data_IF_653310095981
#
_entry.id   IF_653310095981
#
_cell.length_a   1.000
_cell.length_b   1.000
_cell.length_c   1.000
_cell.angle_alpha   90.00
_cell.angle_beta   90.00
_cell.angle_gamma   90.00
#
_symmetry.space_group_name_H-M   'P 1'
#
loop_
_entity.id
_entity.type
_entity.pdbx_description
1 polymer ?
#
# COMPACT_ATOMS: atom_id res chain seq x y z
N UNK A 1 -25.74 45.96 46.62
CA UNK A 1 -26.90 47.28 46.57
C UNK A 1 -27.30 46.72 45.32
N UNK A 2 -28.45 46.22 44.91
CA UNK A 2 -29.79 46.73 44.32
C UNK A 2 -28.86 46.68 42.36
N UNK A 3 -30.36 46.45 41.57
CA UNK A 3 -31.29 46.00 42.06
C UNK A 3 -31.51 45.65 40.36
N UNK A 4 -32.60 44.59 40.17
CA UNK A 4 -34.00 44.90 39.52
C UNK A 4 -33.98 45.61 38.26
N UNK A 5 -35.37 44.09 37.81
CA UNK A 5 -36.09 43.75 36.79
C UNK A 5 -36.36 44.71 35.56
N UNK A 6 -37.10 44.42 34.88
CA UNK A 6 -38.38 43.45 34.40
C UNK A 6 -38.66 43.68 33.19
N UNK A 7 -39.32 42.30 32.72
CA UNK A 7 -40.82 42.08 32.38
C UNK A 7 -41.05 42.94 31.44
N UNK A 8 -41.67 42.85 30.06
CA UNK A 8 -42.96 42.36 29.63
C UNK A 8 -42.81 42.00 28.02
N UNK A 9 -43.43 41.04 27.91
CA UNK A 9 -44.53 40.87 27.17
C UNK A 9 -45.47 41.61 26.28
N UNK A 10 -45.57 40.64 25.33
CA UNK A 10 -46.78 40.98 23.93
C UNK A 10 -46.76 40.45 22.69
N UNK A 11 -48.18 40.10 23.00
CA UNK A 11 -48.73 39.41 22.19
C UNK A 11 -49.56 39.97 21.10
N UNK A 12 -49.66 38.89 19.99
CA UNK A 12 -50.27 39.32 18.73
C UNK A 12 -50.24 38.41 17.83
N UNK A 13 -50.81 37.39 17.72
CA UNK A 13 -51.85 36.85 16.60
C UNK A 13 -52.32 37.68 14.84
N UNK A 14 -52.31 36.09 14.01
CA UNK A 14 -52.93 36.19 12.86
C UNK A 14 -51.98 36.44 11.70
N UNK A 15 -52.05 36.10 10.25
CA UNK A 15 -52.77 35.75 9.76
C UNK A 15 -52.19 34.08 9.35
N UNK A 16 -53.32 33.29 8.73
CA UNK A 16 -52.94 32.09 7.45
C UNK A 16 -53.16 32.41 6.23
N UNK A 17 -51.68 31.56 5.59
CA UNK A 17 -52.24 31.68 4.10
C UNK A 17 -51.28 29.93 3.89
N UNK A 18 -52.42 29.49 3.20
CA UNK A 18 -52.80 28.39 2.55
C UNK A 18 -51.12 28.70 1.56
N UNK A 19 -50.60 27.38 1.81
CA UNK A 19 -49.33 26.84 0.83
C UNK A 19 -49.35 25.15 0.19
N UNK A 20 -50.14 25.43 -0.55
CA UNK A 20 -49.93 23.72 -0.99
C UNK A 20 -49.00 22.56 -0.71
N UNK A 21 -48.79 21.81 -0.41
CA UNK A 21 -47.49 20.54 -0.28
C UNK A 21 -47.04 20.33 -1.25
N UNK A 22 -45.84 20.99 -1.86
CA UNK A 22 -44.96 20.68 -2.46
C UNK A 22 -44.61 19.15 -2.63
N UNK A 23 -44.49 18.59 -3.69
CA UNK A 23 -44.28 17.23 -3.80
C UNK A 23 -42.72 17.22 -3.52
N UNK A 24 -42.37 15.84 -3.15
CA UNK A 24 -40.84 15.63 -2.51
C UNK A 24 -40.07 15.65 -3.83
N UNK A 25 -39.48 16.29 -4.39
CA UNK A 25 -38.34 15.84 -4.78
C UNK A 25 -37.30 14.73 -4.79
N UNK A 26 -38.02 13.62 -5.64
CA UNK A 26 -36.67 12.79 -5.88
C UNK A 26 -35.61 12.93 -6.20
N UNK A 27 -34.61 13.02 -4.87
CA UNK A 27 -33.30 12.84 -4.38
C UNK A 27 -32.74 11.73 -5.35
N UNK A 28 -32.83 11.83 -6.56
CA UNK A 28 -32.27 10.97 -7.74
C UNK A 28 -30.25 9.99 -6.77
N UNK A 29 -30.90 9.38 -6.03
CA UNK A 29 -29.61 8.90 -5.40
C UNK A 29 -29.14 8.13 -6.67
N UNK A 30 -28.33 8.59 -7.57
CA UNK A 30 -27.32 8.16 -8.18
C UNK A 30 -26.75 6.94 -7.79
N UNK A 31 -27.32 6.04 -7.30
CA UNK A 31 -26.55 4.61 -7.50
C UNK A 31 -25.22 4.55 -8.15
N UNK A 32 -24.15 5.34 -7.97
CA UNK A 32 -22.78 4.94 -8.93
C UNK A 32 -22.79 3.20 -8.45
N UNK A 33 -23.50 2.63 -9.79
CA UNK A 33 -23.60 0.88 -9.31
C UNK A 33 -21.92 0.58 -9.61
N UNK A 34 -21.89 -0.53 -8.63
CA UNK A 34 -20.64 -1.21 -8.59
C UNK A 34 -20.42 -1.78 -9.73
N UNK A 35 -20.14 -1.44 -10.51
CA UNK A 35 -19.99 -1.90 -11.91
C UNK A 35 -18.14 -2.67 -11.94
N UNK A 36 -18.28 -3.26 -10.92
CA UNK A 36 -17.38 -4.25 -10.53
C UNK A 36 -17.51 -5.42 -10.85
N UNK A 37 -17.59 -6.18 -11.89
CA UNK A 37 -18.58 -7.75 -12.01
C UNK A 37 -18.07 -8.47 -10.72
N UNK A 38 -18.98 -9.50 -10.52
CA UNK A 38 -18.40 -10.76 -9.90
C UNK A 38 -17.80 -11.81 -10.27
N UNK A 39 -16.63 -11.27 -11.42
CA UNK A 39 -15.70 -12.38 -11.92
C UNK A 39 -14.48 -11.60 -11.56
N UNK A 40 -13.62 -12.57 -11.72
CA UNK A 40 -11.93 -12.64 -11.01
C UNK A 40 -11.44 -11.80 -12.48
N UNK A 41 -10.40 -11.02 -12.12
CA UNK A 41 -9.36 -10.34 -12.92
C UNK A 41 -8.37 -11.08 -13.21
N UNK A 42 -7.99 -11.85 -14.13
CA UNK A 42 -6.85 -12.45 -14.83
C UNK A 42 -5.88 -11.27 -15.09
N UNK A 43 -4.60 -11.46 -14.14
CA UNK A 43 -3.52 -10.69 -14.35
C UNK A 43 -2.44 -11.36 -15.42
N UNK A 44 -2.57 -11.15 -16.78
CA UNK A 44 -2.21 -11.70 -17.81
C UNK A 44 -0.74 -11.86 -18.10
N UNK A 45 -0.07 -10.62 -17.54
CA UNK A 45 1.46 -10.60 -17.39
C UNK A 45 2.22 -9.86 -16.48
N UNK A 46 3.38 -9.73 -15.72
CA UNK A 46 3.78 -8.90 -14.59
C UNK A 46 3.54 -7.77 -15.69
N UNK A 47 4.18 -6.25 -14.63
CA UNK A 47 5.32 -5.38 -15.22
C UNK A 47 6.61 -5.41 -14.78
N UNK A 48 7.43 -5.37 -16.04
CA UNK A 48 8.97 -5.69 -14.88
C UNK A 48 9.20 -4.13 -14.99
N UNK A 49 9.69 -4.01 -13.32
CA UNK A 49 10.63 -3.11 -13.21
C UNK A 49 12.17 -3.54 -13.09
N UNK A 50 12.64 -2.27 -12.99
CA UNK A 50 14.05 -2.39 -13.34
C UNK A 50 14.75 -2.17 -11.54
N UNK A 51 15.04 -3.08 -11.05
CA UNK A 51 15.72 -2.89 -9.68
C UNK A 51 16.57 -1.88 -9.82
N UNK A 52 17.11 -1.57 -8.35
CA UNK A 52 18.74 -0.75 -7.96
C UNK A 52 18.84 -2.04 -7.42
N UNK A 53 20.45 -1.62 -7.45
CA UNK A 53 22.03 -2.25 -6.67
C UNK A 53 22.78 -2.73 -7.88
N UNK A 54 23.67 -3.63 -7.79
CA UNK A 54 25.46 -3.54 -8.27
C UNK A 54 24.94 -4.40 -9.36
N UNK A 55 24.29 -5.21 -9.70
CA UNK A 55 23.74 -6.18 -10.74
C UNK A 55 22.63 -5.67 -11.40
N UNK A 56 22.38 -6.38 -12.61
CA UNK A 56 20.88 -6.10 -13.21
C UNK A 56 20.01 -7.14 -12.40
N UNK A 57 19.38 -7.05 -12.11
CA UNK A 57 17.81 -7.48 -11.21
C UNK A 57 16.70 -7.37 -12.24
N UNK A 58 15.80 -8.53 -11.82
CA UNK A 58 14.29 -8.52 -12.45
C UNK A 58 13.52 -8.62 -11.56
N UNK A 59 12.64 -7.53 -11.29
CA UNK A 59 10.96 -7.22 -10.84
C UNK A 59 10.34 -7.74 -11.94
N UNK A 60 9.49 -8.75 -11.32
CA UNK A 60 8.45 -8.36 -12.39
C UNK A 60 7.14 -8.36 -10.77
N UNK A 61 6.35 -7.33 -11.00
CA UNK A 61 5.00 -6.73 -10.71
C UNK A 61 4.01 -7.39 -10.57
N UNK A 62 3.51 -8.39 -9.98
CA UNK A 62 1.81 -8.93 -10.66
C UNK A 62 0.97 -8.04 -9.93
N UNK A 63 0.93 -7.18 -8.90
CA UNK A 63 0.04 -6.36 -8.22
C UNK A 63 0.41 -5.15 -7.97
N UNK A 64 -0.07 -4.01 -7.69
CA UNK A 64 0.68 -2.99 -7.53
C UNK A 64 0.65 -1.51 -8.12
N UNK A 65 0.93 -0.98 -7.92
CA UNK A 65 0.95 0.52 -8.45
C UNK A 65 0.92 0.90 -10.17
N UNK A 66 2.45 -0.06 -10.21
CA UNK A 66 2.49 -0.07 -12.10
C UNK A 66 1.45 -0.89 -12.39
N UNK A 67 1.25 -2.11 -12.19
CA UNK A 67 0.23 -3.42 -13.31
C UNK A 67 -0.95 -3.63 -13.06
N UNK A 68 -1.56 -3.30 -12.03
CA UNK A 68 -2.82 -3.06 -11.77
C UNK A 68 -3.50 -2.15 -11.10
N UNK A 69 -2.48 -1.05 -10.31
CA UNK A 69 -2.72 0.44 -9.61
C UNK A 69 -3.21 -0.06 -8.47
N UNK A 70 -3.04 -1.15 -7.74
CA UNK A 70 -3.12 -1.49 -6.26
C UNK A 70 -2.18 -0.47 -5.69
N UNK A 71 -2.21 0.14 -3.95
CA UNK A 71 -1.70 1.44 -3.49
C UNK A 71 -1.64 0.56 -1.96
N UNK A 72 -2.59 -0.24 -1.47
CA UNK A 72 -2.60 -0.85 -0.85
C UNK A 72 -2.09 -2.04 -0.37
N UNK A 73 -1.53 -2.76 -1.45
CA UNK A 73 -0.76 -3.76 -1.83
C UNK A 73 0.35 -3.80 -2.95
N UNK A 74 1.26 -4.47 -2.65
CA UNK A 74 2.25 -5.17 -3.98
C UNK A 74 2.51 -6.21 -3.71
N UNK A 75 2.56 -7.33 -4.96
CA UNK A 75 3.11 -8.55 -5.22
C UNK A 75 4.07 -9.04 -6.16
N UNK A 76 5.39 -8.65 -6.24
CA UNK A 76 6.34 -9.16 -6.97
C UNK A 76 7.05 -10.60 -6.87
N UNK A 77 7.68 -10.71 -7.98
CA UNK A 77 8.21 -12.01 -8.39
C UNK A 77 9.75 -11.43 -8.54
N UNK A 78 10.80 -11.74 -7.81
CA UNK A 78 12.16 -11.06 -7.58
C UNK A 78 13.34 -12.25 -8.69
N UNK A 79 13.68 -11.96 -9.25
CA UNK A 79 14.77 -12.80 -10.02
C UNK A 79 16.00 -12.03 -9.78
N UNK A 80 16.65 -12.57 -9.08
CA UNK A 80 18.05 -11.63 -8.30
C UNK A 80 19.56 -12.53 -8.81
N UNK A 81 20.12 -12.15 -9.46
CA UNK A 81 21.64 -12.86 -9.91
C UNK A 81 22.35 -12.98 -8.90
N UNK A 82 23.47 -14.12 -9.19
CA UNK A 82 24.83 -14.22 -7.91
C UNK A 82 25.51 -12.92 -7.66
N UNK A 83 25.55 -12.98 -6.62
CA UNK A 83 26.32 -11.77 -6.12
C UNK A 83 25.54 -10.26 -6.19
N UNK A 84 24.27 -10.03 -6.45
CA UNK A 84 23.18 -9.44 -6.64
C UNK A 84 22.97 -8.89 -4.62
N UNK A 85 23.31 -7.15 -4.71
CA UNK A 85 22.94 -6.51 -3.24
C UNK A 85 22.14 -5.14 -3.45
N UNK A 86 21.08 -5.08 -3.50
CA UNK A 86 21.11 -3.37 -3.15
C UNK A 86 21.54 -2.56 -2.02
N UNK A 87 21.15 -1.34 -2.31
CA UNK A 87 21.19 -0.26 -0.99
C UNK A 87 20.80 -0.76 0.08
N UNK A 88 21.12 -0.32 1.40
CA UNK A 88 20.84 -0.18 2.58
C UNK A 88 19.39 0.86 2.09
N UNK A 89 18.18 0.45 3.33
CA UNK A 89 17.07 0.57 3.31
C UNK A 89 15.82 0.73 4.52
N UNK A 90 15.15 2.16 4.52
CA UNK A 90 14.35 1.80 5.88
C UNK A 90 12.93 1.81 5.47
N UNK A 91 12.22 1.38 4.93
CA UNK A 91 11.00 1.42 4.13
C UNK A 91 10.06 1.64 5.15
N UNK A 92 8.50 2.43 4.54
CA UNK A 92 7.80 2.29 5.35
C UNK A 92 6.40 1.68 5.39
N UNK A 93 7.29 0.40 4.97
CA UNK A 93 5.68 -0.48 4.66
C UNK A 93 6.35 -1.47 4.95
N UNK A 94 5.48 -2.62 5.72
CA UNK A 94 5.80 -4.18 5.92
C UNK A 94 6.19 -5.33 4.52
N UNK A 95 6.99 -5.87 4.87
CA UNK A 95 7.06 -6.28 3.80
C UNK A 95 7.73 -8.20 3.78
N UNK A 96 6.79 -9.20 3.23
CA UNK A 96 6.89 -10.29 3.16
C UNK A 96 7.37 -10.89 2.09
N UNK A 97 8.84 -11.62 2.39
CA UNK A 97 9.38 -11.88 1.32
C UNK A 97 9.26 -13.87 1.78
N UNK A 98 9.13 -14.60 0.52
CA UNK A 98 9.20 -15.47 0.37
C UNK A 98 9.87 -16.34 -0.54
N UNK A 99 10.89 -16.44 0.12
CA UNK A 99 11.97 -17.94 -1.04
C UNK A 99 11.40 -18.89 -2.08
N UNK A 100 11.28 -18.92 -2.76
CA UNK A 100 10.74 -20.05 -3.92
C UNK A 100 12.74 -21.02 -4.71
N UNK A 101 13.45 -20.17 -4.60
CA UNK A 101 14.68 -21.11 -5.14
C UNK A 101 16.26 -19.97 -4.54
N UNK A 102 16.88 -20.80 -4.26
CA UNK A 102 18.19 -20.21 -3.80
C UNK A 102 18.29 -19.80 -2.19
N UNK A 103 18.56 -18.88 -2.25
CA UNK A 103 19.17 -18.05 -0.32
C UNK A 103 19.18 -16.73 -0.67
N UNK A 104 18.38 -15.89 0.08
CA UNK A 104 17.99 -14.45 0.32
C UNK A 104 18.89 -14.22 1.80
N UNK A 105 19.80 -13.91 1.28
CA UNK A 105 20.42 -12.63 2.41
C UNK A 105 20.03 -11.19 3.10
N UNK A 106 19.37 -11.43 4.64
CA UNK A 106 19.06 -10.45 4.74
C UNK A 106 19.52 -9.61 6.27
N UNK A 107 20.64 -8.49 5.77
CA UNK A 107 21.28 -7.85 7.00
C UNK A 107 20.53 -6.75 7.34
N UNK A 108 20.81 -6.64 8.69
CA UNK A 108 19.58 -5.67 9.47
C UNK A 108 20.94 -5.29 10.73
N UNK A 109 19.89 -4.08 11.57
CA UNK A 109 20.85 -3.79 12.64
C UNK A 109 21.35 -4.36 13.70
N UNK A 110 20.80 -5.83 13.99
CA UNK A 110 20.98 -6.95 14.88
C UNK A 110 21.81 -8.03 14.10
N UNK A 111 22.02 -8.12 13.31
CA UNK A 111 22.88 -8.61 12.57
C UNK A 111 22.36 -9.33 11.13
N UNK A 112 22.40 -10.57 10.38
CA UNK A 112 22.24 -11.36 9.09
C UNK A 112 21.31 -12.38 9.34
N UNK A 113 20.63 -12.36 8.57
CA UNK A 113 19.03 -13.81 8.41
C UNK A 113 19.73 -14.87 6.64
N UNK A 114 19.63 -15.83 6.85
CA UNK A 114 20.01 -16.55 5.62
C UNK A 114 18.50 -16.73 5.28
N UNK A 115 17.66 -16.50 4.77
CA UNK A 115 16.17 -17.05 3.88
C UNK A 115 16.28 -18.02 3.15
N UNK A 116 16.36 -19.16 3.61
CA UNK A 116 16.42 -20.29 2.12
C UNK A 116 15.35 -20.99 1.36
N UNK A 117 15.21 -21.40 0.21
CA UNK A 117 13.96 -21.98 -0.54
C UNK A 117 13.16 -22.66 0.81
N UNK A 118 11.56 -22.20 0.46
CA UNK A 118 10.61 -22.61 1.50
C UNK A 118 10.77 -22.05 2.67
N UNK A 119 11.45 -20.99 3.17
CA UNK A 119 11.30 -20.05 4.21
C UNK A 119 10.86 -18.77 3.69
N UNK A 120 10.18 -17.68 5.03
CA UNK A 120 10.43 -16.32 4.42
C UNK A 120 10.45 -15.85 5.58
N UNK A 121 10.59 -14.41 5.53
CA UNK A 121 11.18 -13.54 6.57
C UNK A 121 9.76 -11.90 6.52
N UNK A 122 9.81 -11.46 7.31
CA UNK A 122 9.07 -10.06 8.22
C UNK A 122 9.44 -9.11 8.06
N UNK A 123 9.71 -8.31 7.55
CA UNK A 123 10.65 -6.65 7.68
C UNK A 123 9.21 -5.70 8.12
N UNK A 124 9.38 -4.76 9.25
CA UNK A 124 8.42 -4.21 9.56
C UNK A 124 9.18 -2.92 9.30
N UNK A 125 8.33 -1.46 8.72
CA UNK A 125 8.51 -0.62 8.48
C UNK A 125 9.18 0.27 9.58
N UNK A 126 10.50 1.27 9.05
CA UNK A 126 11.24 1.66 10.23
C UNK A 126 12.22 0.55 9.87
N UNK A 127 12.62 -0.42 10.00
CA UNK A 127 13.52 -1.61 10.18
C UNK A 127 14.70 -1.20 8.69
N UNK A 128 15.93 -0.82 9.19
CA UNK A 128 16.69 -0.94 8.39
C UNK A 128 17.57 -2.31 7.82
N UNK A 129 16.65 -2.55 6.78
CA UNK A 129 17.57 -3.87 5.95
C UNK A 129 18.72 -3.48 4.37
N UNK A 130 18.98 -4.90 4.76
CA UNK A 130 19.63 -4.92 2.92
C UNK A 130 19.74 -6.33 2.54
N UNK A 131 18.75 -6.17 1.30
CA UNK A 131 18.39 -7.83 0.62
C UNK A 131 19.99 -7.99 -0.15
N UNK A 132 20.47 -9.23 -0.38
CA UNK A 132 21.23 -9.76 -1.46
C UNK A 132 21.44 -11.35 -1.18
N UNK A 133 21.74 -11.38 -2.46
CA UNK A 133 21.82 -12.71 -3.00
C UNK A 133 23.08 -13.26 -3.41
N UNK A 134 24.18 -13.72 -2.20
CA UNK A 134 25.51 -13.77 -2.67
C UNK A 134 25.83 -15.66 -3.12
N UNK A 135 25.04 -16.72 -3.23
CA UNK A 135 25.37 -17.76 -3.76
C UNK A 135 24.90 -18.09 -4.95
N UNK A 136 26.26 -18.93 -5.68
CA UNK A 136 25.78 -19.65 -7.01
C UNK A 136 24.34 -19.51 -7.46
N UNK A 137 24.02 -19.58 -8.54
CA UNK A 137 22.62 -19.24 -9.04
C UNK A 137 21.94 -17.92 -8.62
N UNK A 138 21.99 -17.59 -7.68
CA UNK A 138 21.30 -16.45 -7.04
C UNK A 138 20.06 -16.83 -6.36
N UNK A 139 18.93 -16.32 -6.61
CA UNK A 139 17.67 -16.36 -6.06
C UNK A 139 16.66 -15.81 -6.91
N UNK A 140 15.01 -16.78 -6.11
CA UNK A 140 14.17 -16.36 -7.18
C UNK A 140 12.88 -16.47 -5.94
N UNK A 141 12.52 -15.11 -5.25
CA UNK A 141 11.69 -14.94 -4.31
C UNK A 141 10.80 -14.11 -4.98
N UNK A 142 9.46 -14.40 -3.51
CA UNK A 142 8.17 -13.27 -3.67
C UNK A 142 8.50 -12.10 -2.95
N UNK A 143 7.99 -10.97 -2.85
CA UNK A 143 7.90 -9.89 -2.07
C UNK A 143 6.55 -9.01 -2.28
N UNK A 144 5.78 -9.17 -0.86
CA UNK A 144 4.62 -8.81 -0.81
C UNK A 144 4.88 -7.55 0.35
N UNK A 145 4.65 -6.59 0.03
CA UNK A 145 4.84 -5.40 0.51
C UNK A 145 3.57 -4.58 0.63
N UNK A 146 2.95 -4.07 2.37
CA UNK A 146 1.82 -3.28 2.45
C UNK A 146 1.84 -1.95 3.14
N UNK A 147 1.57 -0.73 3.07
CA UNK A 147 1.09 -0.55 1.59
C UNK A 147 1.83 -0.53 0.24
N UNK A 148 1.68 -0.70 -0.81
CA UNK A 148 2.38 -1.09 -1.74
C UNK A 148 3.47 -0.19 -2.50
N UNK A 149 4.80 -1.02 -2.68
CA UNK A 149 5.95 -0.73 -2.97
C UNK A 149 6.23 1.02 -3.78
N UNK A 150 6.61 2.05 -2.93
CA UNK A 150 6.86 2.67 -3.76
C UNK A 150 8.27 3.37 -3.56
N UNK A 151 9.08 4.19 -5.04
CA UNK A 151 9.88 4.16 -4.44
C UNK A 151 10.39 5.89 -3.72
N UNK A 152 9.21 6.72 -3.58
CA UNK A 152 9.40 6.96 -2.21
C UNK A 152 9.33 7.06 -0.94
N UNK A 153 8.98 5.68 -0.78
CA UNK A 153 8.49 5.32 0.92
C UNK A 153 9.78 4.01 0.93
N UNK A 154 10.75 3.68 0.22
CA UNK A 154 11.88 2.85 0.00
C UNK A 154 12.96 3.69 1.14
N UNK A 155 13.13 4.84 0.82
CA UNK A 155 14.00 5.36 2.08
C UNK A 155 15.63 4.96 1.89
N UNK A 156 16.19 4.18 0.86
CA UNK A 156 17.42 3.97 0.78
C UNK A 156 18.41 4.49 0.88
N UNK A 157 20.02 4.17 1.47
CA UNK A 157 21.06 4.78 1.56
C UNK A 157 21.42 4.86 0.81
N UNK A 158 22.48 6.62 0.82
CA UNK A 158 23.31 7.30 0.03
C UNK A 158 24.50 6.51 -0.42
N UNK A 159 24.53 5.36 -1.64
CA UNK A 159 25.98 4.78 -2.34
C UNK A 159 27.12 5.94 -2.98
#
# INVERSE_FOLDING_TARGET
MKGSNNSMQGTALHAAADAEPGTPRSVDHHDRGRQGGDMPTLIAKPAVIRAVGNKPKEIQEFAGRVNTGHADLSVARMLSPEGWREPGQRPEFQEITVVLRGMVRVDYEGGTLEVRAGQGVVTQPGEWVRYSTPEPGGAEYLAVCTPAFSPTTVHRDLE
#
